data_IF_472631715923
#
_entry.id   IF_472631715923
#
_cell.length_a   1.000
_cell.length_b   1.000
_cell.length_c   1.000
_cell.angle_alpha   90.00
_cell.angle_beta   90.00
_cell.angle_gamma   90.00
#
_symmetry.space_group_name_H-M   'P 1'
#
loop_
_entity.id
_entity.type
_entity.pdbx_description
1 polymer ?
#
# COMPACT_ATOMS: atom_id res chain seq x y z
N UNK A 1 42.55 -53.44 -11.08
CA UNK A 1 41.51 -52.46 -9.93
C UNK A 1 41.46 -51.41 -10.46
N UNK A 2 40.15 -50.34 -10.34
CA UNK A 2 39.58 -49.55 -11.06
C UNK A 2 40.25 -47.95 -11.26
N UNK A 3 40.83 -47.69 -12.49
CA UNK A 3 41.24 -46.37 -13.12
C UNK A 3 39.85 -45.47 -12.46
N UNK A 4 39.82 -44.64 -11.99
CA UNK A 4 38.70 -43.81 -12.26
C UNK A 4 38.75 -42.97 -13.08
N UNK A 5 37.05 -42.56 -13.55
CA UNK A 5 36.90 -41.39 -14.47
C UNK A 5 36.25 -40.16 -14.21
N UNK A 6 37.11 -39.07 -14.35
CA UNK A 6 36.88 -37.81 -13.62
C UNK A 6 35.91 -37.44 -14.81
N UNK A 7 34.75 -37.10 -14.14
CA UNK A 7 33.43 -36.39 -14.53
C UNK A 7 33.76 -35.40 -14.32
N UNK A 8 34.25 -34.38 -15.48
CA UNK A 8 34.55 -33.03 -15.30
C UNK A 8 32.45 -33.01 -15.60
N UNK A 9 31.99 -31.98 -14.18
CA UNK A 9 31.01 -31.44 -14.17
C UNK A 9 30.81 -30.32 -14.59
N UNK A 10 30.36 -29.64 -16.25
CA UNK A 10 30.72 -28.18 -16.77
C UNK A 10 29.37 -27.60 -15.58
N UNK A 11 30.24 -26.77 -14.57
CA UNK A 11 29.16 -26.05 -14.31
C UNK A 11 28.22 -25.02 -15.88
N UNK A 12 27.55 -25.53 -15.34
CA UNK A 12 26.36 -24.60 -15.91
C UNK A 12 25.62 -24.05 -14.94
N UNK A 13 26.45 -22.45 -15.08
CA UNK A 13 25.60 -21.48 -14.45
C UNK A 13 24.21 -21.04 -15.02
N UNK A 14 23.07 -22.15 -14.32
CA UNK A 14 21.92 -21.43 -14.74
C UNK A 14 21.84 -20.15 -14.58
N UNK A 15 21.77 -19.49 -15.64
CA UNK A 15 21.25 -18.08 -16.03
C UNK A 15 19.64 -18.37 -15.36
N UNK A 16 19.28 -18.06 -13.67
CA UNK A 16 18.38 -17.84 -13.14
C UNK A 16 17.59 -16.17 -14.19
N UNK A 17 17.03 -16.77 -14.45
CA UNK A 17 15.52 -15.90 -15.26
C UNK A 17 15.02 -15.33 -13.70
N UNK A 18 15.63 -14.71 -13.38
CA UNK A 18 15.23 -13.82 -12.12
C UNK A 18 13.88 -13.21 -13.11
N UNK A 19 12.14 -13.82 -12.96
CA UNK A 19 10.95 -13.41 -12.90
C UNK A 19 11.49 -11.85 -12.40
N UNK A 20 11.74 -11.14 -13.08
CA UNK A 20 11.22 -9.64 -12.61
C UNK A 20 9.75 -9.00 -12.24
N UNK A 21 8.98 -9.31 -11.17
CA UNK A 21 8.47 -9.43 -10.61
C UNK A 21 7.41 -7.80 -10.91
N UNK A 22 8.35 -7.20 -10.98
CA UNK A 22 8.41 -5.67 -11.41
C UNK A 22 8.55 -5.16 -12.56
N UNK A 23 7.29 -5.00 -13.61
CA UNK A 23 8.20 -4.37 -14.48
C UNK A 23 7.60 -3.13 -15.10
N UNK A 24 8.51 -2.31 -15.04
CA UNK A 24 8.45 -0.95 -15.34
C UNK A 24 8.60 -0.45 -17.00
N UNK A 25 7.56 0.13 -17.60
CA UNK A 25 7.12 0.44 -18.89
C UNK A 25 7.21 1.78 -18.94
N UNK A 26 8.16 2.35 -19.79
CA UNK A 26 8.71 3.41 -20.20
C UNK A 26 8.46 4.27 -21.45
N UNK A 27 7.51 5.13 -21.37
CA UNK A 27 6.70 5.43 -22.39
C UNK A 27 6.91 7.09 -22.12
N UNK A 28 7.91 7.28 -23.39
CA UNK A 28 8.74 8.25 -23.44
C UNK A 28 9.27 9.38 -22.44
N UNK A 29 10.44 8.34 -21.82
CA UNK A 29 10.52 9.11 -20.31
C UNK A 29 12.09 8.42 -20.10
N UNK A 30 12.82 8.08 -19.13
CA UNK A 30 14.19 7.50 -18.66
C UNK A 30 13.59 7.95 -17.37
N UNK A 31 14.19 6.65 -16.37
CA UNK A 31 14.86 6.51 -14.97
C UNK A 31 16.21 6.36 -14.75
N UNK A 32 16.60 6.69 -14.04
CA UNK A 32 18.02 6.19 -13.87
C UNK A 32 18.03 4.50 -12.74
N UNK A 33 18.91 4.30 -13.09
CA UNK A 33 19.16 2.78 -12.69
C UNK A 33 19.09 2.73 -10.89
N UNK A 34 19.65 4.11 -10.45
CA UNK A 34 19.03 3.97 -8.71
C UNK A 34 17.70 4.43 -8.45
N UNK A 35 16.40 4.95 -9.39
CA UNK A 35 15.49 5.38 -9.19
C UNK A 35 14.71 4.16 -9.21
N UNK A 36 15.31 2.69 -10.15
CA UNK A 36 14.41 1.65 -10.24
C UNK A 36 14.61 0.90 -9.37
N UNK A 37 15.95 0.77 -9.10
CA UNK A 37 16.22 -0.10 -7.51
C UNK A 37 15.43 0.09 -6.36
N UNK A 38 15.55 1.15 -6.27
CA UNK A 38 14.62 2.41 -5.19
C UNK A 38 12.99 1.66 -5.00
N UNK A 39 12.67 1.71 -6.11
CA UNK A 39 10.88 1.22 -6.29
C UNK A 39 11.16 -0.15 -6.41
N UNK A 40 11.83 -0.95 -6.60
CA UNK A 40 11.67 -2.51 -6.46
C UNK A 40 11.88 -3.10 -5.14
N UNK A 41 13.34 -2.46 -4.80
CA UNK A 41 13.34 -2.28 -3.23
C UNK A 41 12.06 -2.31 -2.01
N UNK A 42 11.57 -0.80 -2.36
CA UNK A 42 10.61 -0.94 -1.70
C UNK A 42 9.44 -1.83 -1.63
N UNK A 43 8.98 -1.64 -3.01
CA UNK A 43 8.17 -2.70 -3.23
C UNK A 43 8.34 -3.88 -2.49
N UNK A 44 9.72 -4.48 -2.56
CA UNK A 44 9.53 -5.82 -1.86
C UNK A 44 9.83 -5.25 -0.37
N UNK A 45 9.65 -4.46 0.51
CA UNK A 45 9.56 -4.11 1.49
C UNK A 45 7.85 -4.41 1.64
N UNK A 46 7.10 -3.69 1.13
CA UNK A 46 5.56 -3.69 0.73
C UNK A 46 5.24 -5.26 0.80
N UNK A 47 5.73 -5.97 0.28
CA UNK A 47 5.08 -7.48 -0.36
C UNK A 47 5.33 -8.14 1.42
N UNK A 48 6.77 -8.11 1.87
CA UNK A 48 7.56 -8.35 3.20
C UNK A 48 5.87 -7.88 4.09
N UNK A 49 5.77 -6.90 4.22
CA UNK A 49 4.38 -6.43 4.78
C UNK A 49 3.04 -7.39 4.82
N UNK A 50 2.51 -7.03 3.43
CA UNK A 50 1.81 -8.08 3.17
C UNK A 50 1.36 -9.43 3.28
N UNK A 51 2.84 -10.24 3.42
CA UNK A 51 3.06 -11.24 3.55
C UNK A 51 2.82 -11.54 5.00
N UNK A 52 3.23 -10.53 6.14
CA UNK A 52 2.99 -10.02 7.87
C UNK A 52 1.56 -10.51 8.03
N UNK A 53 0.99 -9.36 6.94
CA UNK A 53 -0.55 -8.94 7.77
C UNK A 53 -1.21 -10.22 7.07
N UNK A 54 -1.71 -10.98 5.92
CA UNK A 54 -1.99 -11.98 5.73
C UNK A 54 -1.94 -13.12 5.54
N UNK A 55 -1.21 -13.55 6.45
CA UNK A 55 -0.15 -14.78 6.72
C UNK A 55 0.10 -15.50 5.63
N UNK A 56 0.90 -14.81 4.48
CA UNK A 56 1.27 -15.86 3.57
C UNK A 56 2.41 -15.44 2.87
N UNK A 57 3.33 -16.42 1.86
CA UNK A 57 4.35 -16.07 1.87
C UNK A 57 4.27 -15.65 0.08
N UNK A 58 2.94 -16.02 -0.95
CA UNK A 58 2.76 -15.90 -2.03
C UNK A 58 2.74 -14.25 -2.59
N UNK A 59 3.13 -12.97 -1.82
CA UNK A 59 3.31 -12.21 -2.49
C UNK A 59 4.95 -12.11 -3.07
N UNK A 60 5.45 -12.26 -2.65
CA UNK A 60 7.01 -12.44 -3.50
C UNK A 60 6.80 -12.86 -5.16
N UNK A 61 5.85 -13.32 -5.50
CA UNK A 61 5.60 -13.03 -6.73
C UNK A 61 4.79 -12.55 -7.35
N UNK A 62 3.74 -11.59 -6.64
CA UNK A 62 2.84 -11.31 -7.36
C UNK A 62 3.59 -9.89 -8.21
N UNK A 63 2.68 -10.22 -9.71
CA UNK A 63 3.25 -8.98 -10.90
C UNK A 63 3.06 -8.11 -10.46
N UNK A 64 3.46 -6.95 -10.38
CA UNK A 64 3.37 -5.70 -10.66
C UNK A 64 4.04 -5.25 -11.60
N UNK A 65 2.90 -4.36 -12.38
CA UNK A 65 3.53 -3.33 -13.78
C UNK A 65 2.99 -1.92 -14.17
N UNK A 66 4.43 -1.42 -14.03
CA UNK A 66 4.16 -0.04 -13.93
C UNK A 66 4.09 0.67 -15.20
N UNK A 67 3.05 1.33 -15.80
CA UNK A 67 3.34 2.03 -17.06
C UNK A 67 3.52 3.40 -16.77
N UNK A 68 4.79 4.13 -17.06
CA UNK A 68 4.92 5.63 -16.42
C UNK A 68 5.82 6.39 -17.78
N UNK A 69 4.70 7.73 -17.80
CA UNK A 69 4.59 8.25 -18.73
C UNK A 69 5.28 9.97 -18.89
N UNK A 70 6.06 9.77 -19.82
CA UNK A 70 6.93 11.08 -19.43
C UNK A 70 6.40 12.44 -20.12
N UNK A 71 5.07 11.97 -20.77
CA UNK A 71 4.53 13.55 -21.64
C UNK A 71 3.07 12.89 -21.18
N UNK A 72 2.52 14.19 -20.87
CA UNK A 72 0.94 14.45 -19.96
C UNK A 72 0.13 14.06 -20.84
N UNK A 73 0.35 14.27 -22.69
CA UNK A 73 -0.52 13.79 -23.77
C UNK A 73 -0.85 12.69 -23.47
N UNK A 74 0.15 11.23 -23.36
CA UNK A 74 0.20 9.96 -23.46
C UNK A 74 -0.48 9.04 -22.49
N UNK A 75 -0.43 10.38 -21.19
CA UNK A 75 -1.37 9.90 -20.02
C UNK A 75 -2.53 9.72 -19.87
N UNK A 76 -3.17 11.24 -20.39
CA UNK A 76 -4.07 11.36 -20.60
C UNK A 76 -4.77 10.89 -21.84
N UNK A 77 -4.08 10.28 -22.18
CA UNK A 77 -4.72 8.97 -23.38
C UNK A 77 -5.59 8.15 -22.58
N UNK A 78 -4.20 7.06 -21.86
CA UNK A 78 -4.52 6.16 -20.98
C UNK A 78 -6.02 6.65 -19.97
N UNK A 79 -5.68 7.40 -19.25
CA UNK A 79 -6.74 8.16 -18.35
C UNK A 79 -8.05 7.95 -19.00
N UNK A 80 -7.81 8.60 -20.12
CA UNK A 80 -9.18 8.56 -20.86
C UNK A 80 -10.37 7.46 -20.96
N UNK A 81 -8.99 6.20 -21.81
CA UNK A 81 -9.58 5.08 -21.97
C UNK A 81 -10.02 4.21 -21.14
N UNK A 82 -10.24 4.68 -19.57
CA UNK A 82 -10.31 4.07 -18.46
C UNK A 82 -10.94 4.77 -17.52
N UNK A 83 -11.36 6.19 -17.88
CA UNK A 83 -12.43 6.87 -17.13
C UNK A 83 -11.82 7.34 -15.85
N UNK A 84 -10.59 7.35 -15.59
CA UNK A 84 -9.52 7.28 -14.58
C UNK A 84 -9.52 8.79 -13.87
N UNK A 85 -9.73 9.19 -12.70
CA UNK A 85 -10.12 10.64 -12.15
C UNK A 85 -8.80 11.17 -11.97
N UNK A 86 -7.67 10.33 -11.67
CA UNK A 86 -6.77 11.31 -10.70
C UNK A 86 -5.62 11.41 -12.43
N UNK A 87 -4.97 12.61 -11.54
CA UNK A 87 -3.98 13.53 -12.58
C UNK A 87 -2.46 13.09 -12.17
N UNK A 88 -2.10 12.13 -11.64
CA UNK A 88 -0.40 11.58 -11.27
C UNK A 88 -0.18 9.97 -11.36
N UNK A 89 -1.49 9.16 -10.62
CA UNK A 89 -1.29 7.85 -11.35
C UNK A 89 -3.12 7.49 -10.85
N UNK A 90 -3.20 6.02 -11.42
CA UNK A 90 -4.01 5.02 -11.34
C UNK A 90 -4.21 3.62 -11.85
N UNK A 91 -4.61 3.09 -11.09
CA UNK A 91 -4.23 1.43 -11.28
C UNK A 91 -5.75 1.00 -12.01
N UNK A 92 -5.67 -0.15 -12.29
CA UNK A 92 -6.64 -0.59 -13.34
C UNK A 92 -6.62 -2.02 -12.88
N UNK A 93 -7.70 -2.65 -11.59
CA UNK A 93 -7.48 -4.05 -11.14
C UNK A 93 -8.19 -4.97 -12.56
N UNK A 94 -9.01 -4.99 -13.49
CA UNK A 94 -9.18 -6.12 -14.48
C UNK A 94 -7.73 -6.07 -15.26
N UNK A 95 -7.07 -5.57 -15.82
CA UNK A 95 -5.86 -5.53 -16.39
C UNK A 95 -4.42 -5.83 -15.39
N UNK A 96 -4.61 -5.30 -13.85
CA UNK A 96 -3.72 -5.37 -13.37
C UNK A 96 -2.19 -4.67 -13.82
N UNK A 97 -2.53 -3.56 -13.77
CA UNK A 97 -1.53 -2.33 -14.33
C UNK A 97 -1.89 -1.05 -13.84
N UNK A 98 -1.00 -0.68 -12.70
CA UNK A 98 -0.58 0.83 -12.93
C UNK A 98 0.03 1.81 -13.91
N UNK A 99 -0.82 2.74 -14.07
CA UNK A 99 -0.26 4.35 -14.79
C UNK A 99 0.01 5.45 -14.42
N UNK A 100 1.76 5.88 -14.28
CA UNK A 100 1.81 7.17 -13.40
C UNK A 100 2.83 8.12 -14.04
N UNK A 101 2.14 9.18 -14.31
CA UNK A 101 3.05 10.68 -14.77
C UNK A 101 4.25 10.60 -14.08
N UNK A 102 5.14 10.65 -14.75
CA UNK A 102 6.88 11.03 -14.55
C UNK A 102 6.73 12.55 -14.25
N UNK A 103 6.22 12.81 -13.06
CA UNK A 103 6.24 14.48 -12.58
C UNK A 103 7.05 14.77 -11.24
N UNK A 104 7.93 15.54 -10.67
CA UNK A 104 8.29 15.98 -9.45
C UNK A 104 8.65 14.55 -9.44
N UNK A 105 8.72 13.98 -8.17
CA UNK A 105 8.51 13.06 -7.22
C UNK A 105 7.72 11.99 -7.10
N UNK A 106 7.77 11.31 -8.16
CA UNK A 106 7.30 9.87 -8.75
C UNK A 106 6.67 8.73 -8.07
N UNK A 107 7.83 8.05 -7.22
CA UNK A 107 7.94 7.46 -6.98
C UNK A 107 6.95 6.88 -5.29
N UNK A 108 6.36 7.70 -4.90
CA UNK A 108 5.54 7.26 -3.76
C UNK A 108 4.17 7.23 -4.61
N UNK A 109 3.70 7.55 -5.85
CA UNK A 109 2.74 7.55 -6.63
C UNK A 109 2.74 6.10 -7.32
N UNK A 110 4.12 5.67 -7.61
CA UNK A 110 4.43 4.26 -8.36
C UNK A 110 4.11 3.33 -6.66
N UNK A 111 4.66 3.74 -5.64
CA UNK A 111 4.15 2.81 -4.71
C UNK A 111 2.63 2.67 -4.07
N UNK A 112 2.11 3.83 -4.19
CA UNK A 112 0.45 3.80 -4.17
C UNK A 112 -0.32 2.86 -4.97
N UNK A 113 0.43 2.86 -6.11
CA UNK A 113 -0.37 2.30 -7.33
C UNK A 113 -0.34 0.56 -6.98
N UNK A 114 1.24 0.62 -6.61
CA UNK A 114 1.48 -0.80 -6.73
C UNK A 114 1.17 -1.63 -5.56
N UNK A 115 0.75 -0.65 -4.80
CA UNK A 115 -0.22 -1.44 -3.76
C UNK A 115 -1.47 -2.00 -4.04
N UNK A 116 -2.43 -1.52 -4.62
CA UNK A 116 -3.49 -2.08 -5.01
C UNK A 116 -3.34 -3.07 -5.93
N UNK A 117 -2.10 -3.40 -7.03
CA UNK A 117 -1.34 -4.41 -7.51
C UNK A 117 -1.57 -5.95 -6.54
N UNK A 118 -0.53 -5.82 -5.15
CA UNK A 118 -0.54 -6.46 -4.57
C UNK A 118 -1.75 -6.39 -3.68
N UNK A 119 -1.85 -5.62 -3.40
CA UNK A 119 -3.60 -5.88 -2.17
C UNK A 119 -4.61 -6.75 -2.65
N UNK A 120 -4.84 -6.24 -4.20
CA UNK A 120 -5.99 -6.85 -4.69
C UNK A 120 -5.48 -8.72 -4.84
N UNK A 121 -4.86 -9.13 -5.16
CA UNK A 121 -4.72 -10.41 -4.70
C UNK A 121 -4.60 -11.45 -3.86
N UNK A 122 -4.56 -10.42 -2.40
CA UNK A 122 -4.45 -11.33 -1.03
C UNK A 122 -6.07 -11.17 -1.16
N UNK A 123 -6.47 -9.86 -0.88
CA UNK A 123 -8.16 -9.67 -0.54
C UNK A 123 -8.87 -8.71 -1.80
N UNK A 124 -9.48 -8.73 -2.60
CA UNK A 124 -9.89 -8.54 -3.97
C UNK A 124 -10.93 -7.58 -2.74
N UNK A 125 -12.08 -8.10 -1.99
CA UNK A 125 -13.13 -7.32 -1.75
C UNK A 125 -12.90 -6.66 -0.57
N UNK A 126 -11.64 -6.26 0.06
CA UNK A 126 -11.38 -5.46 0.94
C UNK A 126 -11.97 -3.87 1.21
N UNK A 127 -12.60 -3.46 2.27
CA UNK A 127 -13.08 -2.30 2.82
C UNK A 127 -12.42 -1.64 2.01
N UNK A 128 -12.55 -0.03 1.19
CA UNK A 128 -11.98 0.75 0.52
C UNK A 128 -10.86 1.43 1.63
N UNK A 129 -10.74 1.35 3.11
CA UNK A 129 -10.13 2.42 3.80
C UNK A 129 -9.12 1.71 4.15
N UNK A 130 -9.08 -0.16 4.39
CA UNK A 130 -8.03 -0.70 4.09
C UNK A 130 -7.04 -0.57 3.19
N UNK A 131 -7.49 -0.83 2.08
CA UNK A 131 -6.82 -0.68 0.47
C UNK A 131 -5.96 0.70 0.44
N UNK A 132 -6.81 1.89 0.15
CA UNK A 132 -6.26 2.89 0.28
C UNK A 132 -5.47 3.35 1.33
N UNK A 133 -5.63 3.11 2.39
CA UNK A 133 -5.04 3.81 3.51
C UNK A 133 -3.69 2.92 4.02
N UNK A 134 -3.40 1.28 3.04
CA UNK A 134 -2.30 1.09 3.26
C UNK A 134 -1.58 1.72 1.94
N UNK A 135 -2.16 2.06 0.69
CA UNK A 135 -1.31 2.56 -0.34
C UNK A 135 -1.29 4.01 0.29
N UNK A 136 -1.41 4.64 1.05
CA UNK A 136 -1.47 5.83 1.71
C UNK A 136 -0.03 5.68 2.74
N UNK A 137 0.34 4.55 2.77
CA UNK A 137 0.98 4.21 4.04
C UNK A 137 2.38 3.82 3.15
N UNK A 138 2.00 3.28 2.15
CA UNK A 138 3.22 2.89 2.02
C UNK A 138 4.30 3.67 0.99
N UNK A 139 3.41 5.12 0.16
CA UNK A 139 4.08 5.96 -0.65
C UNK A 139 5.20 6.46 0.48
N UNK A 140 4.94 6.27 1.75
CA UNK A 140 5.99 7.35 2.50
C UNK A 140 7.00 6.40 2.79
N UNK A 141 6.93 5.39 2.04
CA UNK A 141 8.25 4.70 2.49
C UNK A 141 9.62 5.35 2.26
N UNK A 142 11.10 5.36 2.53
CA UNK A 142 11.95 5.95 1.92
C UNK A 142 13.12 5.00 2.64
N UNK A 143 14.36 5.51 2.55
CA UNK A 143 15.47 4.65 2.80
C UNK A 143 16.49 6.29 3.16
N UNK A 144 16.71 6.10 4.70
CA UNK A 144 17.79 6.95 4.77
C UNK A 144 18.99 7.10 4.51
N UNK A 145 20.07 8.12 5.20
CA UNK A 145 21.52 8.13 4.58
C UNK A 145 22.42 7.01 4.86
N UNK A 146 21.91 5.92 5.47
CA UNK A 146 22.68 4.80 5.96
C UNK A 146 21.82 3.69 5.45
N UNK A 147 21.07 3.93 4.44
CA UNK A 147 20.20 2.77 3.72
C UNK A 147 19.02 2.57 4.72
N UNK A 148 18.61 2.55 6.01
CA UNK A 148 17.28 1.98 6.60
C UNK A 148 16.00 2.64 6.55
N UNK A 149 15.51 1.42 6.20
CA UNK A 149 13.89 1.73 5.86
C UNK A 149 13.22 2.55 7.18
N UNK A 150 12.57 3.63 6.68
CA UNK A 150 11.57 4.45 7.45
C UNK A 150 10.30 4.54 6.31
N UNK A 151 9.22 5.21 7.21
CA UNK A 151 8.32 5.81 7.04
C UNK A 151 8.09 7.24 7.67
N UNK A 152 8.11 8.33 6.38
CA UNK A 152 7.68 9.97 6.97
C UNK A 152 6.48 10.00 7.27
N UNK A 153 5.87 11.04 8.22
CA UNK A 153 4.18 10.85 9.01
C UNK A 153 4.21 11.86 7.69
N UNK A 154 2.80 11.69 6.80
CA UNK A 154 2.53 12.73 6.31
C UNK A 154 1.43 13.96 7.45
N UNK A 155 2.06 14.87 7.73
CA UNK A 155 1.65 16.08 8.65
C UNK A 155 0.62 16.68 8.81
N UNK A 156 0.18 16.70 7.21
CA UNK A 156 -0.86 17.13 7.04
C UNK A 156 -2.57 16.97 7.19
N UNK A 157 -2.00 15.39 7.11
CA UNK A 157 -3.27 14.69 7.21
C UNK A 157 -3.30 14.38 8.71
N UNK A 158 -2.01 13.85 9.48
CA UNK A 158 -2.50 14.13 10.83
C UNK A 158 -2.72 15.00 12.08
N UNK A 159 -2.66 16.17 11.18
CA UNK A 159 -2.84 17.85 11.40
C UNK A 159 -3.99 17.78 11.40
N UNK A 160 -5.38 17.25 10.39
CA UNK A 160 -6.34 17.30 10.43
C UNK A 160 -6.90 16.34 11.18
N UNK A 161 -6.88 14.81 11.41
CA UNK A 161 -7.40 14.22 12.31
C UNK A 161 -6.93 14.73 13.85
N UNK A 162 -6.28 15.23 13.87
CA UNK A 162 -5.89 16.08 15.81
C UNK A 162 -7.04 17.44 15.67
N UNK A 163 -6.59 18.25 14.67
CA UNK A 163 -8.09 19.20 14.55
C UNK A 163 -9.54 18.50 14.55
N UNK A 164 -9.64 17.26 13.81
CA UNK A 164 -11.15 16.61 14.29
C UNK A 164 -11.45 16.16 15.90
N UNK A 165 -10.50 15.38 16.23
CA UNK A 165 -10.01 15.23 17.66
C UNK A 165 -10.60 16.36 18.86
N UNK A 166 -9.68 17.66 18.73
CA UNK A 166 -10.18 18.71 19.13
C UNK A 166 -11.10 19.32 19.73
N UNK A 167 -12.34 18.70 18.27
CA UNK A 167 -13.47 19.63 18.17
C UNK A 167 -14.24 18.60 18.57
N UNK A 168 -13.91 17.79 19.30
CA UNK A 168 -15.03 16.95 20.20
C UNK A 168 -15.94 16.14 19.06
N UNK A 169 -15.20 15.32 17.80
CA UNK A 169 -15.86 14.57 17.20
C UNK A 169 -15.70 13.11 17.35
N UNK A 170 -16.57 13.17 18.14
CA UNK A 170 -16.75 11.67 19.14
C UNK A 170 -17.04 10.30 18.39
N UNK A 171 -18.01 10.65 17.02
CA UNK A 171 -18.71 9.60 16.45
C UNK A 171 -17.79 9.56 14.82
N UNK A 172 -16.59 10.35 14.55
CA UNK A 172 -15.51 10.35 13.39
C UNK A 172 -15.81 9.01 12.74
N UNK A 173 -14.64 8.34 14.01
CA UNK A 173 -14.65 6.62 12.94
C UNK A 173 -15.56 5.78 13.42
N UNK A 174 -16.71 5.86 13.87
CA UNK A 174 -18.15 5.33 13.43
C UNK A 174 -18.78 6.09 12.65
N UNK A 175 -18.50 6.67 11.98
CA UNK A 175 -19.70 7.95 10.81
C UNK A 175 -18.38 6.82 9.71
N UNK A 176 -17.03 7.35 9.60
CA UNK A 176 -16.17 6.92 8.77
C UNK A 176 -15.79 4.80 8.68
N UNK A 177 -16.49 3.90 9.46
CA UNK A 177 -16.93 2.70 9.04
C UNK A 177 -17.75 2.27 8.06
N UNK A 178 -18.74 3.47 9.10
CA UNK A 178 -20.35 3.32 7.82
C UNK A 178 -20.45 3.28 6.57
N UNK A 179 -19.40 4.20 6.52
CA UNK A 179 -19.30 4.87 4.73
C UNK A 179 -19.11 3.25 3.90
N UNK A 180 -20.20 2.88 3.05
CA UNK A 180 -19.71 1.83 2.14
C UNK A 180 -18.97 2.13 1.04
N UNK A 181 -18.49 1.26 0.24
CA UNK A 181 -17.17 1.59 -0.75
C UNK A 181 -17.19 1.85 -1.49
N UNK A 182 -18.93 2.03 -2.04
CA UNK A 182 -19.03 3.34 -2.76
C UNK A 182 -18.98 4.85 -2.74
N UNK A 183 -19.35 5.02 -1.51
CA UNK A 183 -19.31 6.37 -0.72
C UNK A 183 -18.08 6.92 -0.69
N UNK A 184 -16.90 5.94 -0.14
CA UNK A 184 -15.72 6.22 0.08
C UNK A 184 -15.29 7.20 -1.47
N UNK A 185 -15.21 7.42 -2.38
CA UNK A 185 -14.96 8.57 -3.34
C UNK A 185 -15.47 9.61 -3.39
N UNK A 186 -16.71 9.91 -2.64
CA UNK A 186 -17.84 10.93 -2.52
C UNK A 186 -16.97 11.83 -2.24
N UNK A 187 -18.12 12.75 -1.03
CA UNK A 187 -18.07 14.07 -0.49
C UNK A 187 -17.51 13.75 0.80
N UNK A 188 -16.42 14.27 1.03
CA UNK A 188 -15.04 14.23 2.04
C UNK A 188 -14.19 13.31 1.51
N UNK A 189 -14.25 13.02 0.83
CA UNK A 189 -13.02 12.08 -0.55
C UNK A 189 -11.41 12.35 1.06
N UNK A 190 -11.20 13.90 0.59
CA UNK A 190 -10.22 13.96 1.12
C UNK A 190 -9.80 13.59 2.80
N UNK A 191 -10.75 13.81 3.49
CA UNK A 191 -10.98 13.10 5.20
C UNK A 191 -10.81 11.86 5.09
N UNK A 192 -11.20 10.83 4.31
CA UNK A 192 -11.39 9.52 4.10
C UNK A 192 -10.05 9.40 3.55
N UNK A 193 -9.53 9.50 2.94
CA UNK A 193 -8.03 9.33 2.56
C UNK A 193 -7.55 9.65 3.80
N UNK A 194 -7.69 10.67 4.60
CA UNK A 194 -7.02 10.98 5.63
C UNK A 194 -6.98 10.24 6.97
N UNK A 195 -8.24 9.48 7.11
CA UNK A 195 -8.77 8.78 8.62
C UNK A 195 -7.82 7.38 7.71
N UNK A 196 -8.62 6.97 6.44
CA UNK A 196 -7.77 5.18 6.40
C UNK A 196 -6.16 5.88 6.53
N UNK A 197 -5.38 6.69 5.80
CA UNK A 197 -3.87 6.49 6.48
C UNK A 197 -3.75 6.72 7.34
N UNK A 198 -4.21 7.56 8.59
CA UNK A 198 -4.25 7.34 9.59
C UNK A 198 -4.44 5.86 10.76
N UNK A 199 -4.97 5.56 10.31
CA UNK A 199 -5.57 4.01 10.57
C UNK A 199 -4.69 2.87 10.29
N UNK A 200 -3.99 2.99 9.70
CA UNK A 200 -2.45 2.27 9.33
C UNK A 200 -1.45 2.68 9.71
N UNK A 201 -1.12 4.27 9.72
CA UNK A 201 -0.41 4.87 10.68
C UNK A 201 -0.44 4.25 11.80
N UNK A 202 -1.56 4.95 12.67
CA UNK A 202 -1.61 4.24 13.92
C UNK A 202 -1.38 2.53 14.48
N UNK A 203 -2.06 1.72 13.55
CA UNK A 203 -1.41 0.29 13.78
C UNK A 203 -0.11 -0.12 13.38
N UNK A 204 0.59 0.72 12.90
CA UNK A 204 2.06 0.41 12.27
C UNK A 204 2.89 0.75 13.48
N UNK A 205 2.75 1.90 13.75
CA UNK A 205 3.33 3.07 14.54
C UNK A 205 3.15 2.80 16.22
N UNK A 206 1.97 2.34 16.39
CA UNK A 206 1.94 1.77 17.81
C UNK A 206 1.94 0.33 18.27
N UNK A 207 2.97 -0.31 16.78
CA UNK A 207 3.45 -1.78 17.28
C UNK A 207 2.01 -3.01 17.28
N UNK A 208 0.75 -2.37 16.73
CA UNK A 208 -0.28 -2.98 16.58
C UNK A 208 -0.56 -3.73 15.45
N UNK A 209 0.39 -4.56 15.02
CA UNK A 209 0.18 -5.49 13.31
C UNK A 209 -0.54 -6.66 13.73
N UNK A 210 -0.41 -7.06 14.99
CA UNK A 210 -1.42 -8.49 15.16
C UNK A 210 -2.73 -8.23 15.43
N UNK A 211 -3.30 -6.82 15.66
CA UNK A 211 -4.87 -6.51 15.74
C UNK A 211 -5.02 -5.96 14.07
N UNK A 212 -4.31 -5.56 13.10
CA UNK A 212 -4.36 -5.25 12.13
C UNK A 212 -4.52 -6.49 11.48
N UNK A 213 -4.00 -7.62 11.72
CA UNK A 213 -3.92 -8.73 10.90
C UNK A 213 -5.41 -9.55 11.23
N UNK A 214 -5.99 -9.60 12.47
CA UNK A 214 -6.99 -9.76 13.04
C UNK A 214 -8.31 -9.30 12.63
N UNK A 215 -8.00 -8.07 12.40
CA UNK A 215 -9.05 -6.43 12.15
C UNK A 215 -9.47 -7.47 10.36
N UNK A 216 -8.35 -7.72 9.35
CA UNK A 216 -8.42 -8.12 8.16
C UNK A 216 -9.27 -9.34 7.72
N UNK A 217 -8.16 -10.46 8.70
CA UNK A 217 -8.89 -11.66 8.69
C UNK A 217 -10.51 -12.09 9.30
N UNK A 218 -11.12 -11.18 10.20
CA UNK A 218 -12.27 -10.83 10.47
C UNK A 218 -13.20 -10.14 9.35
N UNK A 219 -12.70 -9.20 8.79
CA UNK A 219 -13.55 -8.42 7.52
C UNK A 219 -13.47 -9.96 6.29
N UNK A 220 -12.07 -10.58 6.09
CA UNK A 220 -11.87 -11.11 5.05
C UNK A 220 -13.13 -12.40 5.19
N UNK A 221 -13.75 -12.56 6.16
CA UNK A 221 -15.15 -13.28 6.57
C UNK A 221 -16.32 -12.98 7.06
N UNK A 222 -16.57 -11.44 6.22
CA UNK A 222 -17.54 -11.11 5.70
C UNK A 222 -17.81 -9.98 7.22
N UNK A 223 -17.49 -9.96 8.43
CA UNK A 223 -17.76 -9.25 9.49
C UNK A 223 -17.47 -7.57 8.79
N UNK A 224 -18.76 -6.69 9.35
CA UNK A 224 -18.47 -5.04 9.18
C UNK A 224 -16.92 -4.83 9.90
N UNK A 225 -16.60 -3.72 9.40
CA UNK A 225 -15.02 -3.33 10.29
C UNK A 225 -15.33 -2.73 11.67
N UNK A 226 -16.56 -2.44 12.06
CA UNK A 226 -16.62 -1.87 13.29
C UNK A 226 -17.03 -3.00 14.14
N UNK A 227 -17.83 -4.28 13.58
CA UNK A 227 -17.76 -5.38 14.40
C UNK A 227 -16.31 -6.21 14.32
N UNK A 228 -15.61 -6.13 13.58
CA UNK A 228 -14.27 -6.86 13.70
C UNK A 228 -13.18 -5.96 14.37
N UNK A 229 -13.12 -4.76 14.63
CA UNK A 229 -12.52 -3.83 15.77
C UNK A 229 -12.97 -4.35 16.82
N UNK A 230 -14.31 -4.53 17.32
CA UNK A 230 -15.04 -4.89 18.44
C UNK A 230 -14.50 -5.95 19.13
N UNK A 231 -14.40 -7.33 18.19
CA UNK A 231 -13.96 -8.51 18.41
C UNK A 231 -12.46 -8.44 19.09
N UNK A 232 -11.63 -7.67 18.42
CA UNK A 232 -10.43 -7.48 18.41
C UNK A 232 -10.14 -6.87 19.55
N UNK A 233 -10.79 -5.73 19.70
CA UNK A 233 -10.23 -4.97 21.27
C UNK A 233 -11.33 -5.00 22.24
N UNK A 234 -11.93 -6.23 22.61
CA UNK A 234 -13.20 -6.10 23.02
C UNK A 234 -14.80 -5.15 23.20
N UNK A 235 -14.31 -4.04 22.07
CA UNK A 235 -14.77 -2.76 22.04
C UNK A 235 -14.87 -2.02 21.20
N UNK A 236 -15.59 -0.87 20.19
CA UNK A 236 -15.45 -0.55 19.48
C UNK A 236 -15.23 1.08 20.19
N UNK A 237 -15.06 1.36 21.14
CA UNK A 237 -14.97 2.21 21.79
C UNK A 237 -13.87 2.18 22.38
N UNK A 238 -12.95 0.92 23.12
CA UNK A 238 -11.56 0.73 23.96
C UNK A 238 -10.76 0.86 22.54
N UNK A 239 -11.18 0.66 21.43
CA UNK A 239 -10.33 0.91 20.36
C UNK A 239 -9.75 2.62 20.12
N UNK A 240 -11.84 3.45 19.86
CA UNK A 240 -11.47 4.17 19.77
C UNK A 240 -10.80 5.33 20.60
N UNK A 241 -11.12 4.80 21.93
CA UNK A 241 -9.63 5.69 23.21
C UNK A 241 -8.79 5.25 22.85
N UNK A 242 -8.21 4.51 22.84
CA UNK A 242 -6.88 3.89 22.51
C UNK A 242 -6.04 4.72 21.14
N UNK A 243 -6.87 4.65 19.68
CA UNK A 243 -6.78 5.35 18.86
C UNK A 243 -6.57 7.57 19.19
N UNK A 244 -7.04 7.83 19.82
CA UNK A 244 -7.61 8.91 19.98
C UNK A 244 -6.10 9.45 21.11
N UNK A 245 -6.29 8.10 21.86
CA UNK A 245 -4.75 8.82 22.93
C UNK A 245 -3.36 8.68 21.86
N UNK A 246 -3.18 7.81 21.21
CA UNK A 246 -2.18 7.61 20.63
C UNK A 246 -2.10 9.05 19.95
N UNK A 247 -3.03 9.36 19.09
CA UNK A 247 -3.24 10.86 18.67
C UNK A 247 -2.88 12.27 19.20
N UNK A 248 -2.90 12.01 20.41
CA UNK A 248 -2.72 12.72 21.44
C UNK A 248 -1.42 13.31 22.07
N UNK A 249 -1.34 11.40 21.89
CA UNK A 249 0.47 11.32 22.55
C UNK A 249 1.44 11.71 21.86
N UNK A 250 1.39 11.60 20.70
CA UNK A 250 2.80 11.33 19.60
C UNK A 250 2.70 12.05 18.41
N UNK A 251 1.94 13.38 18.82
CA UNK A 251 1.99 14.33 17.41
C UNK A 251 1.76 15.76 17.96
#
# INVERSE_FOLDING_TARGET
MKTLVLLLISNLIGITLHAQYVEINLVNCKISDSEQKKIEKLIAYERMFCNEIFETRENISVPVKINLYGKSKDYRVEKSKYNAPSTTGFYIPAINQAFIMKSGDFIPVALHEASHSIFQYNYQKAPKWLNEGLAEFFETLDFDSEGNLYSYPQSNRIKSIKSGLDYKDTERLKTFFRIYDGAFYGHGIDDNYNTAYSMIYYFVKNKRTAALKNIIKLTSQGYDTEKAIALTYGSFDAFDASYKQFYNLHY
#
